data_IF_347841825405
#
_entry.id   IF_347841825405
#
_cell.length_a   1.000
_cell.length_b   1.000
_cell.length_c   1.000
_cell.angle_alpha   90.00
_cell.angle_beta   90.00
_cell.angle_gamma   90.00
#
_symmetry.space_group_name_H-M   'P 1'
#
loop_
_entity.id
_entity.type
_entity.pdbx_description
1 polymer ?
#
# COMPACT_ATOMS: atom_id res chain seq x y z
N UNK A 1 6.51 15.99 16.94
CA UNK A 1 6.96 16.06 18.94
C UNK A 1 6.07 15.16 19.22
N UNK A 2 6.43 14.08 20.08
CA UNK A 2 5.83 13.42 20.65
C UNK A 2 5.14 13.72 21.41
N UNK A 3 3.29 13.53 21.54
CA UNK A 3 2.50 14.01 22.65
C UNK A 3 2.70 13.08 23.89
N UNK A 4 1.90 13.51 24.53
CA UNK A 4 1.82 12.22 26.13
C UNK A 4 0.69 11.55 25.76
N UNK A 5 0.05 11.39 24.49
CA UNK A 5 -0.84 10.45 23.90
C UNK A 5 -0.76 9.33 23.31
N UNK A 6 0.31 9.85 22.68
CA UNK A 6 1.47 9.06 21.73
C UNK A 6 2.25 8.15 22.92
N UNK A 7 2.76 8.41 24.11
CA UNK A 7 3.87 7.71 25.19
C UNK A 7 2.83 7.23 25.51
N UNK A 8 1.38 7.18 26.08
CA UNK A 8 0.45 6.57 27.01
C UNK A 8 -0.11 5.40 25.88
N UNK A 9 -0.36 5.27 24.58
CA UNK A 9 -0.72 4.40 23.64
C UNK A 9 0.47 4.01 23.51
N UNK A 10 1.67 3.92 23.36
CA UNK A 10 2.77 3.33 23.42
C UNK A 10 3.16 2.06 24.30
N UNK A 11 2.93 2.42 25.66
CA UNK A 11 2.96 2.07 26.80
C UNK A 11 1.74 0.79 26.92
N UNK A 12 0.51 1.31 26.39
CA UNK A 12 -0.93 0.67 26.37
C UNK A 12 -1.03 -0.77 25.69
N UNK A 13 -0.01 -0.49 24.57
CA UNK A 13 -0.11 -1.20 23.26
C UNK A 13 0.46 -3.10 23.35
N UNK A 14 1.65 -3.04 23.99
CA UNK A 14 1.90 -4.58 24.20
C UNK A 14 0.84 -5.03 25.27
N UNK A 15 -0.18 -4.67 26.26
CA UNK A 15 -1.22 -5.62 26.77
C UNK A 15 -1.93 -5.68 26.00
N UNK A 16 -2.60 -4.91 24.71
CA UNK A 16 -3.69 -5.02 23.51
C UNK A 16 -3.34 -5.82 22.72
N UNK A 17 -1.83 -6.01 22.40
CA UNK A 17 -1.25 -7.45 21.55
C UNK A 17 -1.99 -8.43 22.14
N UNK A 18 -1.23 -8.39 23.58
CA UNK A 18 -1.28 -9.96 24.43
C UNK A 18 -2.67 -10.19 24.39
N UNK A 19 -3.60 -9.18 24.96
CA UNK A 19 -5.22 -9.76 24.87
C UNK A 19 -5.82 -9.78 23.63
N UNK A 20 -5.20 -10.03 22.54
CA UNK A 20 -6.22 -10.03 21.12
C UNK A 20 -5.51 -11.26 20.88
N UNK A 21 -6.38 -12.31 20.32
CA UNK A 21 -5.96 -13.66 20.21
C UNK A 21 -5.51 -13.69 18.45
N UNK A 22 -4.29 -14.15 18.43
CA UNK A 22 -3.41 -14.57 17.16
C UNK A 22 -2.24 -13.47 17.19
N UNK A 23 -2.76 -12.25 17.62
CA UNK A 23 -1.43 -11.01 18.08
C UNK A 23 -0.35 -10.57 18.71
N UNK A 24 -0.56 -11.49 20.09
CA UNK A 24 0.78 -11.53 20.78
C UNK A 24 2.03 -12.33 20.32
N UNK A 25 1.75 -12.87 18.85
CA UNK A 25 2.90 -13.83 18.31
C UNK A 25 3.65 -12.59 17.56
N UNK A 26 3.12 -11.40 17.48
CA UNK A 26 3.85 -10.04 16.76
C UNK A 26 4.40 -9.03 18.05
N UNK A 27 4.41 -9.51 19.11
CA UNK A 27 4.86 -8.31 20.17
C UNK A 27 6.20 -7.98 19.95
N UNK A 28 7.15 -8.92 19.89
CA UNK A 28 8.43 -9.23 19.98
C UNK A 28 8.86 -8.65 18.77
N UNK A 29 7.98 -8.59 17.66
CA UNK A 29 8.67 -7.55 15.87
C UNK A 29 7.99 -6.67 16.27
N UNK A 30 6.87 -6.74 16.89
CA UNK A 30 6.40 -4.36 17.03
C UNK A 30 7.27 -3.86 18.00
N UNK A 31 8.03 -4.78 18.90
CA UNK A 31 8.97 -4.02 19.94
C UNK A 31 9.97 -3.30 19.58
N UNK A 32 10.74 -4.30 18.15
CA UNK A 32 12.03 -3.97 17.70
C UNK A 32 11.42 -3.29 16.37
N UNK A 33 10.54 -2.91 15.72
CA UNK A 33 9.76 -1.86 15.02
C UNK A 33 10.09 -0.39 15.29
N UNK A 34 9.92 -0.46 16.99
CA UNK A 34 9.92 0.92 17.91
C UNK A 34 11.43 1.92 17.21
N UNK A 35 12.21 1.22 16.69
CA UNK A 35 13.61 1.68 16.13
C UNK A 35 12.88 2.94 15.26
N UNK A 36 13.85 3.91 15.13
CA UNK A 36 13.81 5.10 13.97
C UNK A 36 14.08 4.77 12.76
N UNK A 37 13.46 4.60 11.56
CA UNK A 37 13.68 3.93 10.48
C UNK A 37 13.99 2.52 10.49
N UNK A 38 13.18 1.75 11.37
CA UNK A 38 13.69 0.21 11.27
C UNK A 38 12.58 -0.12 9.82
N UNK A 39 11.77 0.39 9.04
CA UNK A 39 10.89 -0.44 7.93
C UNK A 39 11.85 -0.05 6.88
N UNK A 40 12.37 0.83 6.53
CA UNK A 40 13.58 1.60 5.70
C UNK A 40 14.99 0.49 5.77
N UNK A 41 15.22 0.18 7.01
CA UNK A 41 16.26 -0.57 6.82
C UNK A 41 16.22 -1.98 6.83
N UNK A 42 15.24 -2.32 7.44
CA UNK A 42 14.76 -4.19 7.60
C UNK A 42 14.35 -4.35 6.24
N UNK A 43 14.21 -3.48 5.40
CA UNK A 43 13.46 -3.96 4.02
C UNK A 43 11.77 -4.44 3.99
N UNK A 44 10.99 -3.78 4.90
CA UNK A 44 9.92 -4.38 5.59
C UNK A 44 8.64 -3.25 5.11
N UNK A 45 7.54 -3.92 4.26
CA UNK A 45 6.45 -2.89 4.20
C UNK A 45 5.82 -2.37 5.29
N UNK A 46 5.13 -1.61 5.46
CA UNK A 46 4.37 -0.96 6.21
C UNK A 46 2.45 -1.71 6.22
N UNK A 47 2.69 -2.25 6.52
CA UNK A 47 1.40 -3.14 6.33
C UNK A 47 1.11 -3.75 7.83
N UNK A 48 0.25 -4.38 7.97
CA UNK A 48 -0.09 -5.96 8.82
C UNK A 48 1.05 -6.62 9.28
N UNK A 49 1.59 -7.05 10.32
CA UNK A 49 2.28 -8.24 10.24
C UNK A 49 1.78 -9.19 10.11
N UNK A 50 0.52 -9.77 10.01
CA UNK A 50 -0.10 -10.68 9.07
C UNK A 50 -0.20 -10.97 7.64
N UNK A 51 -0.43 -9.67 7.05
CA UNK A 51 0.01 -8.99 5.51
C UNK A 51 0.85 -9.21 5.27
N UNK A 52 2.32 -9.01 6.05
CA UNK A 52 3.99 -9.08 6.06
C UNK A 52 3.72 -10.55 5.93
N UNK A 53 3.14 -11.38 6.67
CA UNK A 53 3.78 -12.94 6.52
C UNK A 53 2.41 -13.33 5.01
N UNK A 54 1.65 -13.45 4.71
CA UNK A 54 1.46 -13.62 3.70
C UNK A 54 1.97 -13.95 2.58
N UNK A 55 2.54 -12.46 2.56
CA UNK A 55 3.59 -11.95 1.74
C UNK A 55 4.96 -12.38 1.19
N UNK A 56 5.33 -12.76 2.32
CA UNK A 56 6.36 -14.00 2.70
C UNK A 56 5.96 -15.17 1.88
N UNK A 57 5.31 -15.56 1.80
CA UNK A 57 4.79 -16.78 1.11
C UNK A 57 4.98 -16.97 -0.31
N UNK A 58 4.62 -15.51 -0.96
CA UNK A 58 4.88 -15.21 -2.18
C UNK A 58 6.26 -15.10 -3.23
N UNK A 59 6.26 -16.38 -4.17
CA UNK A 59 7.70 -16.14 -5.10
C UNK A 59 7.55 -14.83 -5.86
N UNK A 60 8.60 -13.76 -5.86
CA UNK A 60 8.74 -12.42 -6.37
C UNK A 60 9.45 -12.27 -7.32
N UNK A 61 10.14 -13.49 -7.70
CA UNK A 61 11.25 -13.48 -8.26
C UNK A 61 11.03 -13.71 -10.16
N UNK A 62 11.53 -12.38 -10.47
CA UNK A 62 11.12 -11.91 -11.92
C UNK A 62 9.78 -11.55 -11.70
N UNK A 63 9.27 -11.46 -10.80
CA UNK A 63 7.72 -10.83 -10.90
C UNK A 63 7.73 -9.15 -10.88
N UNK A 64 6.66 -8.63 -12.20
CA UNK A 64 6.57 -7.05 -12.25
C UNK A 64 6.02 -6.54 -11.22
N UNK A 65 6.11 -5.83 -10.13
CA UNK A 65 5.45 -5.15 -9.03
C UNK A 65 5.20 -3.93 -9.59
N UNK A 66 4.19 -2.89 -9.20
CA UNK A 66 3.97 -1.62 -9.11
C UNK A 66 3.50 -1.27 -7.79
N UNK A 67 4.54 -0.18 -7.40
CA UNK A 67 3.72 0.86 -6.13
C UNK A 67 3.30 1.69 -6.03
N UNK A 68 2.58 2.32 -5.48
CA UNK A 68 2.03 3.68 -4.70
C UNK A 68 2.35 3.69 -3.58
N UNK A 69 3.43 4.81 -3.46
CA UNK A 69 3.81 4.86 -2.11
C UNK A 69 5.36 4.09 -1.97
N UNK A 70 6.46 4.68 -1.79
CA UNK A 70 8.05 4.14 -1.90
C UNK A 70 7.83 4.12 -0.20
N UNK A 71 9.18 3.12 -0.14
CA UNK A 71 9.60 2.53 1.26
C UNK A 71 10.12 1.72 1.81
N UNK A 72 9.97 0.91 3.08
CA UNK A 72 11.31 -0.71 2.84
C UNK A 72 10.05 -1.38 2.07
N UNK A 73 8.84 -1.23 1.70
CA UNK A 73 8.58 -2.07 0.66
C UNK A 73 9.18 -2.21 -0.61
N UNK A 74 9.78 -1.04 -1.56
CA UNK A 74 10.17 -1.36 -2.53
C UNK A 74 11.73 -1.76 -1.87
N UNK A 75 11.95 -1.71 -1.12
CA UNK A 75 13.43 -2.84 -0.65
C UNK A 75 13.06 -4.03 -0.94
N UNK A 76 11.76 -4.68 0.01
CA UNK A 76 11.12 -5.34 -0.01
C UNK A 76 10.86 -6.27 -1.15
N UNK A 77 10.68 -5.61 -2.42
CA UNK A 77 10.43 -6.67 -3.42
C UNK A 77 11.79 -6.20 -4.39
N UNK A 78 12.24 -5.77 -4.36
CA UNK A 78 13.87 -5.55 -4.40
C UNK A 78 14.43 -7.18 -4.34
N UNK A 79 14.35 -6.81 -3.11
CA UNK A 79 15.62 -8.04 -2.33
C UNK A 79 14.82 -9.49 -2.37
N UNK A 80 13.76 -9.83 -3.25
CA UNK A 80 12.98 -11.04 -3.14
C UNK A 80 12.81 -11.01 -4.57
N UNK A 81 13.96 -10.24 -5.55
CA UNK A 81 14.19 -10.33 -7.04
C UNK A 81 13.17 -10.03 -8.01
N UNK A 82 11.94 -9.19 -7.55
CA UNK A 82 10.99 -8.61 -8.46
C UNK A 82 11.64 -7.29 -9.20
N UNK A 83 10.70 -7.22 -10.15
CA UNK A 83 11.45 -6.12 -11.37
C UNK A 83 10.23 -4.73 -10.53
N UNK A 84 10.41 -3.70 -10.17
CA UNK A 84 9.73 -2.76 -9.85
C UNK A 84 9.72 -1.25 -10.32
N UNK A 85 8.51 -0.96 -10.58
CA UNK A 85 7.88 0.56 -10.71
C UNK A 85 7.22 1.17 -9.50
N UNK A 86 8.23 2.07 -8.79
CA UNK A 86 7.75 2.69 -7.60
C UNK A 86 7.30 4.24 -7.68
N UNK A 87 6.32 4.75 -7.43
CA UNK A 87 5.62 6.01 -7.51
C UNK A 87 5.77 6.92 -6.32
N UNK A 88 6.57 8.30 -5.77
CA UNK A 88 6.55 8.71 -4.70
C UNK A 88 6.17 10.12 -4.36
N UNK A 89 5.73 10.87 -3.88
CA UNK A 89 5.03 12.03 -4.00
C UNK A 89 5.71 13.23 -3.18
N UNK A 90 6.50 12.83 -2.10
CA UNK A 90 7.20 13.93 -1.28
C UNK A 90 8.74 13.40 -1.83
N UNK A 91 9.25 14.90 -2.22
CA UNK A 91 10.71 14.66 -2.82
C UNK A 91 11.73 14.67 -1.21
N UNK A 92 11.25 14.96 -0.40
CA UNK A 92 12.20 14.25 0.91
C UNK A 92 12.20 13.01 1.47
N UNK A 93 11.18 12.30 0.79
CA UNK A 93 10.84 11.21 1.43
C UNK A 93 11.43 9.91 0.14
N UNK A 94 11.35 10.58 -1.46
CA UNK A 94 12.11 9.56 -2.18
C UNK A 94 13.70 9.84 -2.11
N UNK A 95 13.89 10.79 -1.85
CA UNK A 95 15.35 11.07 -1.74
C UNK A 95 15.99 10.04 -0.68
N UNK A 96 15.50 9.70 0.67
CA UNK A 96 15.93 8.99 1.52
C UNK A 96 15.98 7.43 1.41
N UNK A 97 14.21 7.41 0.18
CA UNK A 97 14.14 5.71 0.40
C UNK A 97 15.22 5.64 -1.16
N UNK A 98 15.96 6.88 -2.19
CA UNK A 98 16.62 6.08 -2.96
C UNK A 98 17.76 6.25 -2.68
N UNK A 99 18.52 6.72 -1.68
CA UNK A 99 19.71 6.87 -0.94
C UNK A 99 19.89 5.24 -0.52
N UNK A 100 18.62 4.21 0.21
CA UNK A 100 18.72 2.70 0.47
C UNK A 100 18.63 2.15 -0.55
N UNK A 101 18.61 2.03 -2.04
CA UNK A 101 18.40 1.33 -3.57
C UNK A 101 19.85 0.99 -3.82
N UNK A 102 20.22 -0.55 -3.86
CA UNK A 102 21.38 -0.18 -4.94
C UNK A 102 21.30 0.27 -6.02
N UNK A 103 22.54 0.79 -6.47
CA UNK A 103 22.22 1.56 -8.24
C UNK A 103 21.54 0.73 -9.01
N UNK A 104 22.03 -0.36 -9.21
CA UNK A 104 21.44 -1.45 -10.24
C UNK A 104 20.54 -2.53 -9.89
N UNK A 105 19.53 -1.97 -8.94
CA UNK A 105 18.93 -2.87 -8.70
C UNK A 105 17.52 -2.33 -10.12
N UNK A 106 16.66 -3.15 -10.64
CA UNK A 106 15.84 -3.34 -11.23
C UNK A 106 14.41 -2.75 -10.82
N UNK A 107 14.56 -1.25 -10.62
CA UNK A 107 13.40 -0.54 -10.34
C UNK A 107 13.13 0.81 -11.48
N UNK A 108 12.33 0.56 -11.74
CA UNK A 108 11.97 2.23 -11.93
C UNK A 108 11.29 3.41 -10.86
N UNK A 109 12.05 4.31 -10.41
CA UNK A 109 12.01 5.02 -9.37
C UNK A 109 11.01 6.33 -10.01
N UNK A 110 9.90 7.02 -9.37
CA UNK A 110 9.23 7.96 -10.28
C UNK A 110 8.86 8.97 -8.96
N UNK A 111 9.54 10.27 -8.78
CA UNK A 111 9.37 11.00 -8.27
C UNK A 111 7.54 12.01 -8.81
N UNK A 112 6.71 11.42 -8.18
CA UNK A 112 5.28 12.56 -8.94
C UNK A 112 4.68 13.32 -7.81
N UNK A 113 5.13 15.07 -7.52
CA UNK A 113 4.44 15.88 -6.77
C UNK A 113 2.88 15.61 -7.06
N UNK A 114 2.34 16.06 -6.50
CA UNK A 114 1.23 16.73 -6.36
C UNK A 114 0.90 18.23 -6.82
N UNK A 115 -0.11 18.09 -7.62
CA UNK A 115 -0.11 19.15 -8.24
C UNK A 115 -1.40 20.23 -7.54
N UNK A 116 -0.80 21.70 -7.58
CA UNK A 116 -1.97 22.52 -6.67
C UNK A 116 -3.62 22.11 -7.15
N UNK A 117 -4.35 22.83 -6.36
CA UNK A 117 -5.75 22.37 -6.54
C UNK A 117 -6.75 23.79 -5.93
N UNK A 118 -7.59 24.04 -7.01
CA UNK A 118 -8.57 25.22 -6.81
C UNK A 118 -8.96 24.92 -5.24
N UNK A 119 -8.92 26.17 -4.70
CA UNK A 119 -9.82 25.86 -3.45
C UNK A 119 -11.69 24.99 -3.39
N UNK A 120 -11.89 24.27 -3.85
CA UNK A 120 -13.30 23.42 -4.05
C UNK A 120 -13.18 22.47 -2.72
N UNK A 121 -14.07 21.94 -2.33
CA UNK A 121 -14.39 20.97 -1.34
C UNK A 121 -14.20 19.72 -2.86
N UNK A 122 -13.41 18.81 -2.09
CA UNK A 122 -13.16 17.41 -2.54
C UNK A 122 -13.06 16.29 -2.06
N UNK A 123 -14.35 15.19 -2.28
CA UNK A 123 -14.54 13.87 -1.92
C UNK A 123 -13.64 12.88 -1.81
N UNK A 124 -12.89 12.55 -0.90
CA UNK A 124 -11.36 11.48 -1.15
C UNK A 124 -12.64 10.07 -1.38
N UNK A 125 -13.51 10.11 -0.70
CA UNK A 125 -14.23 8.61 -1.49
C UNK A 125 -14.82 8.86 -3.43
N UNK A 126 -14.50 9.93 -4.10
CA UNK A 126 -15.21 10.09 -5.39
C UNK A 126 -13.43 9.73 -5.92
N UNK A 127 -13.05 8.51 -6.61
CA UNK A 127 -12.00 8.22 -7.82
C UNK A 127 -11.45 9.67 -8.49
N UNK A 128 -12.49 10.06 -9.06
CA UNK A 128 -12.34 10.62 -9.98
C UNK A 128 -11.95 12.55 -9.43
N UNK A 129 -11.56 12.91 -8.03
CA UNK A 129 -11.33 14.17 -7.42
C UNK A 129 -10.08 13.57 -7.56
N UNK A 130 -9.13 12.45 -7.29
CA UNK A 130 -7.83 12.87 -7.18
C UNK A 130 -7.57 13.26 -6.38
N UNK A 131 -7.86 13.01 -4.88
CA UNK A 131 -7.69 13.79 -3.46
C UNK A 131 -7.29 13.33 -2.48
N UNK A 132 -6.71 13.53 -1.63
CA UNK A 132 -6.24 12.61 -0.45
C UNK A 132 -7.04 12.87 0.45
N UNK A 133 -7.64 12.21 1.73
CA UNK A 133 -8.13 12.32 2.87
C UNK A 133 -7.75 12.76 4.10
N UNK A 134 -5.99 13.06 3.48
CA UNK A 134 -4.92 13.71 4.61
C UNK A 134 -5.81 15.38 4.60
N UNK A 135 -5.72 16.10 5.37
CA UNK A 135 -6.04 17.97 5.65
C UNK A 135 -4.84 18.48 4.90
N UNK A 136 -3.92 17.89 5.22
CA UNK A 136 -2.02 18.60 4.87
C UNK A 136 -2.25 18.87 3.40
N UNK A 137 -2.88 17.74 2.32
CA UNK A 137 -3.07 17.68 1.22
C UNK A 137 -4.19 18.07 0.44
N UNK A 138 -5.31 19.03 1.33
CA UNK A 138 -6.91 19.73 0.85
C UNK A 138 -6.86 20.47 -0.51
N UNK A 139 -5.41 21.47 -0.82
CA UNK A 139 -5.21 22.34 -1.97
C UNK A 139 -4.39 21.51 -2.83
N UNK A 140 -4.88 19.92 -2.73
CA UNK A 140 -3.47 19.46 -3.56
C UNK A 140 -4.73 18.58 -4.36
N UNK A 141 -3.73 18.12 -5.20
CA UNK A 141 -4.42 16.77 -6.25
C UNK A 141 -3.26 16.12 -7.22
N UNK A 142 -3.45 14.62 -6.63
CA UNK A 142 -2.37 13.41 -7.61
C UNK A 142 -2.99 13.22 -8.81
N UNK A 143 -3.56 13.89 -9.21
CA UNK A 143 -3.66 12.88 -10.81
C UNK A 143 -2.88 12.23 -11.74
N UNK A 144 -1.56 13.41 -11.86
CA UNK A 144 -0.28 12.18 -12.33
C UNK A 144 0.03 11.31 -11.92
N UNK A 145 0.18 11.54 -10.20
CA UNK A 145 0.80 10.62 -9.68
C UNK A 145 0.05 8.85 -9.69
N UNK A 146 -1.31 9.33 -9.97
CA UNK A 146 -2.45 7.90 -9.86
C UNK A 146 -2.38 7.38 -11.14
N UNK A 147 -2.24 8.02 -12.50
CA UNK A 147 -2.69 8.16 -14.03
C UNK A 147 -0.75 7.29 -14.14
N UNK A 148 0.25 7.00 -13.12
CA UNK A 148 1.44 6.72 -13.44
C UNK A 148 1.69 5.27 -14.15
N UNK A 149 0.71 4.57 -13.86
CA UNK A 149 0.73 3.36 -14.02
C UNK A 149 -0.28 2.73 -15.58
N UNK A 150 -0.78 4.01 -16.50
CA UNK A 150 -1.36 3.91 -17.02
C UNK A 150 -0.50 3.69 -18.42
N UNK A 151 0.83 4.35 -18.15
CA UNK A 151 1.56 4.35 -18.89
C UNK A 151 2.35 2.94 -19.71
N UNK A 152 1.41 2.03 -19.21
CA UNK A 152 1.77 0.52 -18.86
C UNK A 152 0.58 -0.20 -19.41
N UNK A 153 0.89 -1.75 -20.68
CA UNK A 153 -0.44 -2.23 -20.91
C UNK A 153 -1.10 -3.07 -19.81
N UNK A 154 -2.61 -3.22 -20.02
CA UNK A 154 -3.32 -4.20 -18.94
C UNK A 154 -2.90 -5.07 -19.04
N UNK A 155 -3.57 -6.13 -17.81
CA UNK A 155 -3.03 -7.13 -17.15
C UNK A 155 -1.62 -7.54 -17.36
N UNK A 156 -0.19 -6.41 -16.91
CA UNK A 156 0.97 -6.62 -16.96
C UNK A 156 1.27 -6.94 -15.61
N UNK A 157 0.86 -6.54 -14.78
CA UNK A 157 1.31 -6.53 -13.41
C UNK A 157 1.33 -7.54 -12.82
N UNK A 158 2.28 -8.48 -11.86
CA UNK A 158 1.81 -9.37 -10.96
C UNK A 158 0.95 -9.20 -9.73
N UNK A 159 1.63 -8.22 -9.35
CA UNK A 159 0.91 -7.42 -8.36
C UNK A 159 1.68 -5.92 -7.84
N UNK A 160 0.73 -5.06 -7.62
CA UNK A 160 0.03 -3.85 -7.57
C UNK A 160 0.26 -3.39 -6.11
N UNK A 161 0.63 -2.64 -5.69
CA UNK A 161 0.57 -2.28 -4.21
C UNK A 161 -0.51 -0.68 -3.82
N UNK A 162 -0.93 -0.32 -3.65
CA UNK A 162 -2.06 1.05 -3.32
C UNK A 162 -1.60 1.37 -1.95
N UNK A 163 -0.43 2.09 -1.62
CA UNK A 163 -0.27 2.65 0.03
C UNK A 163 0.05 4.16 -0.12
N UNK A 164 0.04 4.43 -1.23
CA UNK A 164 0.22 6.30 -1.19
C UNK A 164 -1.17 7.10 -1.01
N UNK A 165 -1.05 7.45 -1.65
CA UNK A 165 -1.83 8.94 -1.76
C UNK A 165 -3.33 8.75 -2.52
N UNK A 166 -4.39 9.27 -2.63
CA UNK A 166 -5.43 9.42 -3.64
C UNK A 166 -5.97 8.20 -3.98
N UNK A 167 -5.56 6.92 -2.82
CA UNK A 167 -6.55 5.41 -2.79
C UNK A 167 -7.16 5.00 -4.19
N UNK A 168 -8.90 5.78 -3.54
CA UNK A 168 -9.62 5.38 -4.63
C UNK A 168 -9.07 5.51 -5.90
N UNK A 169 -8.52 7.13 -6.21
CA UNK A 169 -8.11 6.84 -7.97
C UNK A 169 -6.98 6.04 -7.98
N UNK A 170 -5.87 5.92 -7.37
CA UNK A 170 -5.21 4.89 -7.72
C UNK A 170 -5.74 3.09 -7.97
N UNK A 171 -6.76 3.32 -7.14
CA UNK A 171 -7.09 1.56 -7.64
C UNK A 171 -7.62 1.87 -8.93
N UNK A 172 -8.50 2.84 -9.54
CA UNK A 172 -9.31 2.50 -10.90
C UNK A 172 -8.42 2.35 -11.47
N UNK A 173 -7.37 3.09 -11.64
CA UNK A 173 -6.20 2.42 -12.51
C UNK A 173 -5.28 1.47 -12.59
N UNK A 174 -5.36 1.12 -10.98
CA UNK A 174 -4.50 -0.20 -11.54
C UNK A 174 -4.64 -1.45 -11.30
N UNK A 175 -6.53 -1.75 -11.04
CA UNK A 175 -7.38 -2.71 -11.17
C UNK A 175 -7.30 -3.19 -12.87
N UNK A 176 -7.41 -2.21 -13.57
CA UNK A 176 -7.12 -3.13 -15.32
C UNK A 176 -5.63 -3.73 -15.08
N UNK A 177 -4.62 -3.32 -14.65
CA UNK A 177 -3.00 -3.50 -14.87
C UNK A 177 -2.65 -4.10 -14.37
N UNK A 178 -3.76 -5.09 -13.28
CA UNK A 178 -3.42 -6.47 -12.45
C UNK A 178 -3.37 -7.84 -13.61
N UNK A 179 -3.00 -8.42 -13.71
CA UNK A 179 -2.84 -9.59 -14.34
C UNK A 179 -4.10 -10.49 -13.82
N UNK A 180 -4.51 -11.27 -14.79
CA UNK A 180 -5.43 -12.36 -14.06
C UNK A 180 -4.51 -13.60 -12.91
N UNK A 181 -5.21 -13.74 -12.03
CA UNK A 181 -4.24 -14.67 -11.08
C UNK A 181 -3.30 -13.80 -10.50
N UNK A 182 -3.28 -12.25 -10.70
CA UNK A 182 -1.93 -11.07 -10.31
C UNK A 182 -2.90 -10.67 -9.14
N UNK A 183 -2.40 -9.97 -8.29
CA UNK A 183 -2.55 -9.44 -6.96
C UNK A 183 -2.39 -7.82 -7.13
N UNK A 184 -3.92 -7.30 -6.11
CA UNK A 184 -4.26 -6.07 -5.71
C UNK A 184 -3.81 -5.88 -4.21
N UNK A 185 -3.28 -5.23 -3.96
CA UNK A 185 -2.87 -5.03 -2.05
C UNK A 185 -3.41 -3.62 -1.99
N UNK A 186 -4.45 -3.49 -1.38
CA UNK A 186 -4.55 -1.68 -0.42
C UNK A 186 -4.53 -2.24 0.96
N UNK A 187 -4.07 -1.16 1.23
CA UNK A 187 -3.22 -0.53 2.37
C UNK A 187 -4.88 -0.19 3.32
N UNK A 188 -4.71 0.00 4.80
CA UNK A 188 -5.96 0.62 5.75
C UNK A 188 -7.46 0.41 4.90
N UNK A 189 -7.52 -0.54 4.91
CA UNK A 189 -9.02 -1.10 4.34
C UNK A 189 -10.13 -0.57 5.10
N UNK A 190 -9.72 -0.97 6.50
CA UNK A 190 -10.56 0.12 8.23
C UNK A 190 -11.39 1.48 7.18
N UNK A 191 -10.84 2.22 6.83
CA UNK A 191 -11.37 3.18 5.74
C UNK A 191 -12.06 2.89 4.88
N UNK A 192 -13.65 2.72 4.99
CA UNK A 192 -14.45 2.30 4.19
C UNK A 192 -14.46 3.35 2.83
N UNK A 193 -14.24 4.94 2.79
CA UNK A 193 -14.23 5.18 1.84
C UNK A 193 -12.97 5.04 0.83
N UNK A 194 -12.56 4.75 0.92
CA UNK A 194 -11.38 3.98 -0.49
C UNK A 194 -12.20 3.12 -1.10
N UNK A 195 -13.41 2.19 -0.82
CA UNK A 195 -13.65 1.20 -1.82
C UNK A 195 -15.05 1.61 -2.29
N UNK A 196 -16.22 2.22 -1.22
CA UNK A 196 -17.67 2.67 -0.84
C UNK A 196 -18.03 3.36 -2.57
N UNK A 197 -17.04 3.96 -3.43
CA UNK A 197 -17.29 4.66 -4.87
C UNK A 197 -16.76 3.90 -6.13
N UNK A 198 -15.93 2.46 -5.53
CA UNK A 198 -15.50 1.94 -6.58
C UNK A 198 -16.77 0.69 -7.95
N UNK A 199 -17.52 0.88 -7.45
CA UNK A 199 -18.85 0.17 -8.13
C UNK A 199 -18.45 -1.37 -7.93
N UNK A 200 -18.23 -1.63 -9.22
CA UNK A 200 -18.29 -3.01 -9.63
C UNK A 200 -16.80 -3.52 -10.49
N UNK A 201 -16.06 -2.30 -9.85
CA UNK A 201 -14.29 -2.63 -10.05
C UNK A 201 -13.63 -4.15 -9.48
N UNK A 202 -13.65 -4.23 -8.74
CA UNK A 202 -13.47 -5.29 -8.33
C UNK A 202 -14.52 -6.37 -8.04
N UNK A 203 -15.32 -6.44 -8.76
CA UNK A 203 -16.21 -7.48 -8.54
C UNK A 203 -15.50 -9.13 -9.33
N UNK A 204 -15.78 -10.23 -8.71
CA UNK A 204 -15.42 -10.93 -9.46
C UNK A 204 -13.71 -11.10 -8.49
N UNK A 205 -13.10 -9.91 -7.85
CA UNK A 205 -11.79 -10.53 -7.05
C UNK A 205 -12.32 -11.64 -5.98
N UNK A 206 -11.56 -12.32 -5.50
CA UNK A 206 -11.18 -12.68 -4.35
C UNK A 206 -10.43 -11.96 -3.08
N UNK A 207 -11.30 -11.29 -2.05
CA UNK A 207 -10.58 -10.31 -1.24
C UNK A 207 -10.24 -11.31 0.07
N UNK A 208 -8.86 -11.14 0.69
CA UNK A 208 -8.88 -11.66 1.71
C UNK A 208 -7.86 -10.62 2.51
N UNK A 209 -8.36 -9.86 4.01
CA UNK A 209 -7.97 -9.25 4.86
C UNK A 209 -7.48 -9.60 5.50
N UNK A 210 -6.11 -8.97 5.90
CA UNK A 210 -5.60 -8.68 7.20
C UNK A 210 -5.71 -8.22 8.10
N UNK A 211 -6.06 -8.18 9.21
CA UNK A 211 -6.44 -7.11 10.37
C UNK A 211 -5.51 -7.50 11.32
N UNK A 212 -4.83 -6.36 11.76
CA UNK A 212 -3.45 -6.74 12.55
C UNK A 212 -2.84 -5.60 12.94
N UNK A 213 -1.88 -5.28 13.82
CA UNK A 213 -0.94 -4.83 14.36
C UNK A 213 -0.27 -4.53 13.17
N UNK A 214 0.48 -3.38 13.03
CA UNK A 214 1.50 -2.88 12.02
C UNK A 214 2.65 -2.37 12.61
N UNK A 215 3.64 -2.18 12.52
CA UNK A 215 5.49 -1.84 12.37
C UNK A 215 5.02 -0.55 12.69
N UNK A 216 5.63 -0.14 14.21
CA UNK A 216 5.93 1.86 14.37
C UNK A 216 4.91 1.89 15.28
N UNK A 217 3.55 2.29 14.83
CA UNK A 217 2.62 2.89 15.68
C UNK A 217 1.99 1.73 16.62
N UNK A 218 1.36 2.77 17.70
CA UNK A 218 0.90 1.50 18.21
C UNK A 218 -0.93 1.66 17.82
N UNK A 219 -1.44 1.11 16.94
CA UNK A 219 -2.58 0.83 16.20
C UNK A 219 -2.66 -1.02 15.74
N UNK A 220 -4.24 -0.99 15.06
CA UNK A 220 -4.40 -2.12 14.67
C UNK A 220 -4.60 -1.31 13.31
N UNK A 221 -4.68 -1.71 12.34
CA UNK A 221 -5.13 -1.57 10.84
C UNK A 221 -5.80 -2.72 9.74
N UNK A 222 -6.18 -2.99 8.79
CA UNK A 222 -6.13 -3.70 7.87
C UNK A 222 -5.57 -3.47 6.61
N UNK A 223 -5.24 -4.64 6.08
CA UNK A 223 -4.58 -4.78 4.72
C UNK A 223 -5.57 -5.77 3.74
N UNK A 224 -5.69 -5.55 3.02
CA UNK A 224 -6.77 -6.07 2.04
C UNK A 224 -5.82 -6.65 0.65
N UNK A 225 -6.09 -8.16 0.37
CA UNK A 225 -5.12 -8.62 -0.83
C UNK A 225 -6.43 -9.01 -2.01
N UNK A 226 -6.71 -8.46 -2.92
CA UNK A 226 -7.28 -8.57 -4.00
C UNK A 226 -6.87 -9.20 -5.42
N UNK A 227 -7.29 -10.81 -5.29
CA UNK A 227 -6.47 -11.66 -6.58
C UNK A 227 -7.66 -11.60 -7.55
N UNK A 228 -7.39 -11.05 -8.20
CA UNK A 228 -8.08 -11.15 -10.40
C UNK A 228 -8.39 -12.60 -10.18
N UNK A 229 -9.81 -12.68 -10.87
CA UNK A 229 -10.11 -14.25 -11.23
C UNK A 229 -9.57 -14.49 -12.29
N UNK A 230 -8.92 -15.68 -12.50
CA UNK A 230 -8.94 -16.25 -13.94
C UNK A 230 -9.92 -15.89 -14.64
N UNK A 231 -9.72 -15.18 -16.42
CA UNK A 231 -10.88 -15.04 -17.22
C UNK A 231 -11.29 -16.48 -17.78
N UNK A 232 -10.93 -17.56 -17.35
CA UNK A 232 -11.83 -18.62 -17.61
C UNK A 232 -12.88 -19.39 -16.76
N UNK A 233 -13.33 -18.40 -16.25
CA UNK A 233 -13.99 -19.51 -15.13
C UNK A 233 -15.37 -18.46 -15.04
N UNK A 234 -15.70 -17.95 -16.24
CA UNK A 234 -16.60 -16.95 -16.56
C UNK A 234 -17.50 -18.85 -17.31
N UNK A 235 -18.65 -19.67 -16.26
CA UNK A 235 -19.66 -20.60 -16.69
C UNK A 235 -20.79 -19.34 -17.24
N UNK A 236 -21.03 -19.45 -18.56
CA UNK A 236 -22.06 -18.99 -19.32
C UNK A 236 -22.87 -20.10 -18.77
N UNK A 237 -23.52 -19.63 -17.95
CA UNK A 237 -25.01 -20.41 -17.63
C UNK A 237 -26.09 -20.10 -18.55
N UNK A 238 -25.97 -20.96 -19.08
CA UNK A 238 -27.42 -21.27 -20.32
C UNK A 238 -28.37 -21.65 -19.45
#
# INVERSE_FOLDING_TARGET
>A
MITLRDIVARLRFPFQLMARPGQRRHLGRWLVSQRPGYLLRAGLPWLTFDAIDALARLDLRGRRVFEYGSGGSTLYWLRRGARVVSVEHDPAWYERVRAAIPPEAPLDYRLVPPEPAPPAPADPADPAAYCSGDPAFAAWRFRRYATQIDAFPEACFDLVLVDGRARPSCLVHAAPRVRPGGTLILDNTERAYYTVRLGSLLSGWTATTYAGAVPGPPVFTETTFYVRGDATNVKIGC
#
